data_IF_297024130426
#
_entry.id   IF_297024130426
#
_cell.length_a   1.000
_cell.length_b   1.000
_cell.length_c   1.000
_cell.angle_alpha   90.00
_cell.angle_beta   90.00
_cell.angle_gamma   90.00
#
_symmetry.space_group_name_H-M   'P 1'
#
loop_
_entity.id
_entity.type
_entity.pdbx_description
1 polymer ?
#
# COMPACT_ATOMS: atom_id res chain seq x y z
N UNK A 1 1.05 -7.33 4.02
CA UNK A 1 2.25 -6.56 4.80
C UNK A 1 0.93 -6.05 5.66
N UNK A 2 1.14 -4.88 6.59
CA UNK A 2 0.47 -4.53 7.58
C UNK A 2 0.60 -2.92 7.28
N UNK A 3 -0.09 -2.14 8.17
CA UNK A 3 -0.42 -0.63 8.37
C UNK A 3 -0.69 -0.42 9.84
N UNK A 4 0.07 0.52 10.68
CA UNK A 4 -0.52 0.86 11.82
C UNK A 4 -1.65 1.79 11.41
N UNK A 5 -2.70 2.21 12.21
CA UNK A 5 -3.62 3.73 12.96
C UNK A 5 -2.76 4.61 12.51
N UNK A 6 -1.34 4.68 12.22
CA UNK A 6 -0.66 6.32 12.27
C UNK A 6 -0.21 5.82 11.06
N UNK A 7 -0.65 5.26 10.23
CA UNK A 7 -0.22 5.45 8.69
C UNK A 7 1.26 4.30 8.33
N UNK A 8 2.05 4.03 9.67
CA UNK A 8 3.69 2.99 9.30
C UNK A 8 3.49 2.05 8.42
N UNK A 9 4.04 1.89 7.43
CA UNK A 9 4.11 0.44 6.79
C UNK A 9 4.96 -0.81 7.33
N UNK A 10 4.28 -1.47 8.24
CA UNK A 10 4.93 -2.73 8.56
C UNK A 10 5.63 -4.01 7.01
N UNK A 11 6.71 -3.88 6.73
CA UNK A 11 6.86 -5.11 5.58
C UNK A 11 6.77 -6.18 5.61
N UNK A 12 7.28 -6.62 6.96
CA UNK A 12 7.89 -7.90 7.20
C UNK A 12 7.36 -7.55 8.94
N UNK A 13 6.75 -9.23 9.54
CA UNK A 13 6.64 -9.29 10.48
C UNK A 13 7.99 -8.97 11.74
N UNK A 14 7.70 -8.29 12.84
CA UNK A 14 8.98 -8.09 13.63
C UNK A 14 7.71 -7.37 15.36
N UNK A 15 8.71 -7.29 16.33
CA UNK A 15 8.11 -7.44 17.34
C UNK A 15 7.70 -6.10 17.59
N UNK A 16 6.53 -5.68 17.75
CA UNK A 16 6.33 -3.58 17.79
C UNK A 16 5.51 -3.61 18.94
N UNK A 17 5.90 -1.87 19.41
CA UNK A 17 5.39 -1.16 20.59
C UNK A 17 4.17 -0.43 20.12
N UNK A 18 3.04 -0.86 20.74
CA UNK A 18 1.73 -0.33 20.74
C UNK A 18 1.41 0.66 21.98
N UNK A 19 1.52 2.21 21.67
CA UNK A 19 1.10 2.59 23.11
C UNK A 19 2.16 2.00 24.43
N UNK A 20 2.10 1.22 25.82
CA UNK A 20 2.66 0.86 26.59
C UNK A 20 2.88 -0.47 26.36
N UNK A 21 2.24 -1.12 25.67
CA UNK A 21 2.83 -2.96 25.10
C UNK A 21 3.84 -3.16 24.06
N UNK A 22 4.53 -3.53 24.67
CA UNK A 22 4.91 -4.59 23.43
C UNK A 22 4.28 -6.06 23.10
N UNK A 23 4.26 -5.97 22.03
CA UNK A 23 3.78 -7.20 21.22
C UNK A 23 4.47 -7.79 20.05
N UNK A 24 4.54 -9.35 20.77
CA UNK A 24 5.86 -10.20 19.90
C UNK A 24 5.65 -9.84 18.34
N UNK A 25 6.30 -10.41 17.37
CA UNK A 25 6.38 -10.43 15.58
C UNK A 25 4.85 -11.92 15.95
N UNK A 26 4.62 -12.25 16.31
CA UNK A 26 3.71 -13.32 16.30
C UNK A 26 2.52 -13.14 16.49
N UNK A 27 1.66 -12.03 16.86
CA UNK A 27 0.50 -11.36 16.47
C UNK A 27 0.43 -11.27 14.89
N UNK A 28 1.35 -10.55 14.32
CA UNK A 28 1.11 -11.21 12.96
C UNK A 28 0.26 -12.34 12.18
N UNK A 29 0.59 -13.49 12.80
CA UNK A 29 0.11 -14.83 12.35
C UNK A 29 -0.80 -16.07 12.91
N UNK A 30 -0.78 -15.03 14.25
CA UNK A 30 -1.36 -16.08 15.68
C UNK A 30 -3.09 -14.89 15.53
N UNK A 31 -3.29 -13.82 15.30
CA UNK A 31 -4.31 -12.79 15.67
C UNK A 31 -4.92 -12.54 14.09
N UNK A 32 -6.26 -12.96 14.44
CA UNK A 32 -7.53 -12.13 13.24
C UNK A 32 -7.01 -11.18 13.00
N UNK A 33 -7.57 -10.80 11.68
CA UNK A 33 -7.97 -9.30 11.28
C UNK A 33 -8.31 -8.11 12.78
N UNK A 34 -9.66 -8.81 12.89
CA UNK A 34 -10.00 -8.10 13.75
C UNK A 34 -9.27 -7.72 15.39
N UNK A 35 -8.55 -8.52 15.24
CA UNK A 35 -7.67 -8.59 17.11
C UNK A 35 -6.46 -7.42 16.55
N UNK A 36 -6.28 -7.55 15.36
CA UNK A 36 -5.43 -6.92 14.96
C UNK A 36 -5.60 -5.24 14.81
N UNK A 37 -6.95 -5.26 14.66
CA UNK A 37 -7.52 -3.78 14.42
C UNK A 37 -7.93 -3.48 15.65
N UNK A 38 -8.39 -4.06 16.93
CA UNK A 38 -8.07 -3.34 18.32
C UNK A 38 -6.86 -3.25 18.72
N UNK A 39 -6.03 -3.23 18.40
CA UNK A 39 -4.49 -2.56 18.39
C UNK A 39 -4.04 -1.79 17.17
N UNK A 40 -4.74 -1.27 16.77
CA UNK A 40 -4.97 -0.13 16.03
C UNK A 40 -3.72 -0.89 14.46
N UNK A 41 -3.28 -1.96 14.32
CA UNK A 41 -3.39 -2.74 12.99
C UNK A 41 -4.07 -3.50 11.89
N UNK A 42 -4.01 -3.42 10.54
CA UNK A 42 -4.66 -3.65 9.64
C UNK A 42 -3.61 -4.18 8.69
N UNK A 43 -4.31 -5.42 8.08
CA UNK A 43 -3.30 -6.23 6.63
C UNK A 43 -3.76 -4.93 5.68
N UNK A 44 -2.15 -4.73 5.18
CA UNK A 44 -1.92 -3.55 3.88
C UNK A 44 -1.86 -4.49 2.75
N UNK A 45 -2.17 -4.11 1.45
CA UNK A 45 -1.86 -4.35 0.10
C UNK A 45 -1.72 -3.22 -0.52
N UNK A 46 -0.50 -3.12 -1.04
CA UNK A 46 0.30 -2.00 -1.56
C UNK A 46 -0.38 -2.70 -3.71
N UNK A 47 -0.35 -1.42 -3.77
CA UNK A 47 -0.86 -1.30 -5.23
C UNK A 47 0.29 -1.38 -6.31
N UNK A 48 0.13 -1.76 -7.47
CA UNK A 48 1.01 -1.60 -8.64
C UNK A 48 1.36 -0.34 -10.03
N UNK A 49 1.37 0.13 -9.93
CA UNK A 49 1.69 1.33 -11.10
C UNK A 49 1.99 0.29 -12.74
N UNK A 50 0.83 0.60 -13.47
CA UNK A 50 0.91 -0.06 -14.78
C UNK A 50 2.21 -0.16 -15.75
N UNK A 51 2.34 -0.38 -16.04
CA UNK A 51 3.45 -0.02 -17.07
C UNK A 51 2.81 0.83 -18.43
N UNK A 52 3.56 1.40 -18.22
CA UNK A 52 3.19 3.11 -19.77
C UNK A 52 2.46 3.86 -18.71
N UNK A 53 2.41 4.07 -17.56
CA UNK A 53 1.47 5.00 -17.38
C UNK A 53 2.24 5.73 -15.86
N UNK A 54 1.48 6.69 -15.74
CA UNK A 54 2.16 8.13 -14.83
C UNK A 54 1.24 7.67 -13.65
N UNK A 55 1.91 7.89 -12.05
CA UNK A 55 0.84 7.92 -11.35
C UNK A 55 0.56 9.75 -11.19
N UNK A 56 -1.25 10.34 -11.36
CA UNK A 56 -1.75 11.06 -10.88
C UNK A 56 -1.72 11.30 -9.41
N UNK A 57 -2.01 10.55 -8.75
CA UNK A 57 -2.74 10.58 -7.58
C UNK A 57 -2.66 8.93 -6.62
N UNK A 58 -2.27 9.12 -5.72
CA UNK A 58 -2.61 8.02 -4.27
C UNK A 58 -3.45 7.96 -3.35
N UNK A 59 -3.77 7.28 -3.08
CA UNK A 59 -4.94 7.49 -1.94
C UNK A 59 -4.91 5.60 -1.28
N UNK A 60 -5.40 5.32 0.36
CA UNK A 60 -6.41 4.03 0.54
C UNK A 60 -7.27 3.57 0.59
N UNK A 61 -7.74 3.04 0.16
CA UNK A 61 -9.08 2.48 0.50
C UNK A 61 -9.17 1.28 1.37
N UNK A 62 -10.40 1.26 2.42
CA UNK A 62 -10.53 0.22 3.40
C UNK A 62 -11.61 -0.25 2.95
N UNK A 63 -11.25 -1.71 3.19
CA UNK A 63 -12.04 -2.76 2.18
C UNK A 63 -12.13 -4.34 3.39
N UNK A 64 -13.37 -4.61 3.97
CA UNK A 64 -13.44 -5.22 4.89
C UNK A 64 -12.32 -5.57 5.53
N UNK A 65 -12.19 -4.81 5.91
CA UNK A 65 -10.78 -4.14 7.44
C UNK A 65 -9.41 -4.31 7.18
N UNK A 66 -9.51 -4.17 5.80
CA UNK A 66 -7.99 -4.62 5.17
C UNK A 66 -7.52 -3.17 4.31
N UNK A 67 -6.49 -2.01 4.17
CA UNK A 67 -6.19 -1.45 3.88
C UNK A 67 -5.62 -1.35 2.13
N UNK A 68 -6.16 -1.08 0.86
CA UNK A 68 -5.83 -1.00 -0.28
C UNK A 68 -5.20 0.20 -1.02
N UNK A 69 -4.02 0.10 -1.10
CA UNK A 69 -3.24 1.37 -2.13
C UNK A 69 -3.52 1.39 -2.95
N UNK A 70 -4.20 2.41 -3.35
CA UNK A 70 -4.45 3.15 -5.25
C UNK A 70 -4.16 3.92 -5.26
N UNK A 71 -3.41 3.83 -6.62
CA UNK A 71 -3.21 5.04 -7.78
C UNK A 71 -4.69 5.69 -8.67
N UNK A 72 -4.68 6.75 -8.70
CA UNK A 72 -4.59 7.02 -9.71
C UNK A 72 -3.86 7.25 -11.44
N UNK A 73 -4.29 6.91 -12.34
CA UNK A 73 -2.88 6.71 -13.18
C UNK A 73 -3.16 7.45 -14.96
N UNK A 74 -2.70 7.55 -15.83
CA UNK A 74 -2.56 8.35 -17.09
C UNK A 74 -1.62 7.43 -18.06
N UNK A 75 -2.07 7.12 -18.92
CA UNK A 75 -0.96 7.06 -20.48
C UNK A 75 0.52 7.77 -20.18
N UNK A 76 1.28 7.20 -20.23
CA UNK A 76 2.59 8.19 -20.72
C UNK A 76 2.45 8.47 -21.81
N UNK A 77 2.65 10.14 -22.05
CA UNK A 77 2.31 11.00 -23.57
C UNK A 77 3.69 9.94 -24.54
N UNK A 78 3.40 9.53 -25.96
CA UNK A 78 4.29 8.82 -26.50
C UNK A 78 4.47 10.06 -27.50
N UNK A 79 6.01 10.12 -27.31
CA UNK A 79 6.87 11.11 -28.18
C UNK A 79 6.65 10.83 -29.87
N UNK A 80 5.94 11.57 -30.34
CA UNK A 80 5.90 11.63 -32.13
C UNK A 80 7.10 11.64 -32.44
N UNK A 81 7.94 11.07 -33.01
CA UNK A 81 9.11 10.39 -33.28
C UNK A 81 8.40 11.92 -35.03
N UNK A 82 9.09 12.86 -35.29
CA UNK A 82 9.32 13.77 -36.51
C UNK A 82 9.26 12.75 -37.74
N UNK A 83 7.54 13.14 -38.31
CA UNK A 83 7.73 12.32 -39.13
C UNK A 83 9.35 12.68 -40.09
N UNK A 84 9.95 12.51 -40.85
CA UNK A 84 11.35 13.22 -41.81
C UNK A 84 10.48 12.74 -42.94
N UNK A 85 9.70 14.14 -43.81
CA UNK A 85 9.47 13.72 -45.35
C UNK A 85 10.47 13.59 -45.76
N UNK A 86 10.57 13.06 -46.63
CA UNK A 86 11.83 12.49 -47.30
C UNK A 86 11.52 13.65 -48.46
N UNK A 87 12.71 14.28 -48.28
CA UNK A 87 13.05 15.75 -49.77
C UNK A 87 13.30 15.45 -50.88
#
# INVERSE_FOLDING_TARGET
>A
MWITSTNNIIRQPEGIRIGDVNHPASIFWCWSKEQLAEVGIKPYNPASVPAGERVTGAYTEEVDGEVYERFNTEPIPQHEEPVNDPV
#
